data_IF_534354711179
#
_entry.id   IF_534354711179
#
_cell.length_a   1.000
_cell.length_b   1.000
_cell.length_c   1.000
_cell.angle_alpha   90.00
_cell.angle_beta   90.00
_cell.angle_gamma   90.00
#
_symmetry.space_group_name_H-M   'P 1'
#
loop_
_entity.id
_entity.type
_entity.pdbx_description
1 polymer ?
#
# COMPACT_ATOMS: atom_id res chain seq x y z
N UNK A 1 23.96 -11.53 6.40
CA UNK A 1 23.40 -10.37 5.48
C UNK A 1 23.37 -9.20 7.09
N UNK A 2 23.70 -8.02 6.88
CA UNK A 2 23.85 -7.07 7.87
C UNK A 2 22.51 -7.04 8.52
N UNK A 3 22.24 -6.57 9.96
CA UNK A 3 21.57 -6.25 10.39
C UNK A 3 20.61 -5.27 10.32
N UNK A 4 21.52 -4.28 9.72
CA UNK A 4 21.22 -2.94 9.24
C UNK A 4 19.71 -2.98 8.23
N UNK A 5 19.69 -4.14 7.13
CA UNK A 5 19.17 -4.42 6.26
C UNK A 5 17.64 -4.86 6.58
N UNK A 6 18.08 -5.58 7.40
CA UNK A 6 16.53 -6.07 8.64
C UNK A 6 16.16 -5.20 9.19
N UNK A 7 16.25 -3.90 9.36
CA UNK A 7 16.00 -3.22 10.28
C UNK A 7 15.38 -2.30 9.26
N UNK A 8 15.86 -1.75 8.41
CA UNK A 8 15.23 -0.85 7.29
C UNK A 8 14.21 -1.42 6.90
N UNK A 9 13.88 -3.06 6.23
CA UNK A 9 12.95 -3.90 5.83
C UNK A 9 11.64 -3.24 6.84
N UNK A 10 11.89 -3.80 8.06
CA UNK A 10 10.80 -3.64 8.88
C UNK A 10 10.37 -2.69 9.37
N UNK A 11 11.50 -1.12 9.05
CA UNK A 11 10.85 0.49 9.55
C UNK A 11 10.04 0.78 8.29
N UNK A 12 10.39 0.10 7.15
CA UNK A 12 9.67 0.91 5.77
C UNK A 12 8.20 0.17 5.60
N UNK A 13 8.24 -1.36 5.97
CA UNK A 13 7.21 -2.13 5.84
C UNK A 13 6.37 -1.42 7.01
N UNK A 14 6.49 -1.98 7.81
CA UNK A 14 5.35 -1.19 9.37
C UNK A 14 5.09 0.22 8.76
N UNK A 15 6.04 1.43 8.39
CA UNK A 15 5.48 2.58 8.11
C UNK A 15 4.19 2.27 6.80
N UNK A 16 4.90 1.37 6.24
CA UNK A 16 3.75 1.37 4.93
C UNK A 16 2.61 0.98 4.99
N UNK A 17 2.51 -0.13 6.04
CA UNK A 17 1.57 -1.42 6.65
C UNK A 17 0.54 0.12 7.51
N UNK A 18 1.12 0.67 8.43
CA UNK A 18 0.25 1.53 8.85
C UNK A 18 -0.50 3.08 8.55
N UNK A 19 0.34 3.03 7.55
CA UNK A 19 -0.31 4.20 6.04
C UNK A 19 -1.22 3.30 5.60
N UNK A 20 -1.13 2.28 5.03
CA UNK A 20 -2.35 1.76 4.55
C UNK A 20 -3.46 1.08 5.23
N UNK A 21 -3.18 1.16 6.19
CA UNK A 21 -4.01 0.10 7.50
C UNK A 21 -4.92 2.09 8.10
N UNK A 22 -4.21 2.99 8.01
CA UNK A 22 -4.76 4.63 8.21
C UNK A 22 -5.98 4.80 7.12
N UNK A 23 -5.24 4.16 5.94
CA UNK A 23 -6.38 5.31 4.99
C UNK A 23 -7.60 3.59 4.67
N UNK A 24 -7.02 2.43 5.06
CA UNK A 24 -8.34 1.32 4.84
C UNK A 24 -9.58 1.76 5.79
N UNK A 25 -9.61 2.40 7.05
CA UNK A 25 -9.98 2.74 8.08
C UNK A 25 -10.67 4.23 7.68
N UNK A 26 -9.86 5.03 7.47
CA UNK A 26 -10.32 6.43 6.40
C UNK A 26 -11.51 5.71 5.42
N UNK A 27 -11.45 4.99 4.65
CA UNK A 27 -12.08 4.81 3.23
C UNK A 27 -13.61 4.23 3.90
N UNK A 28 -13.54 3.90 4.86
CA UNK A 28 -14.79 3.06 5.83
C UNK A 28 -15.54 4.34 6.84
N UNK A 29 -14.97 5.35 7.03
CA UNK A 29 -15.95 7.01 7.54
C UNK A 29 -16.35 7.11 6.49
N UNK A 30 -17.20 8.35 7.25
CA UNK A 30 -18.38 9.07 6.00
C UNK A 30 -17.28 10.39 4.79
N UNK A 31 -16.37 10.46 5.75
CA UNK A 31 -15.34 11.43 4.99
C UNK A 31 -14.44 10.33 3.81
N UNK A 32 -14.70 9.37 3.99
CA UNK A 32 -13.92 8.55 3.00
C UNK A 32 -14.92 8.21 1.89
N UNK A 33 -15.81 8.46 2.15
CA UNK A 33 -17.50 7.85 0.63
C UNK A 33 -17.50 9.08 0.39
N UNK A 34 -17.02 10.82 1.23
CA UNK A 34 -17.00 11.93 0.07
C UNK A 34 -15.62 12.23 -0.58
N UNK A 35 -14.64 11.68 -0.39
CA UNK A 35 -13.48 11.31 -0.84
C UNK A 35 -13.47 10.75 -2.31
N UNK A 36 -13.79 9.39 -1.62
CA UNK A 36 -14.57 8.43 -3.47
C UNK A 36 -15.01 9.28 -4.38
N UNK A 37 -16.47 9.79 -3.77
CA UNK A 37 -17.53 10.38 -4.31
C UNK A 37 -16.75 11.38 -5.00
N UNK A 38 -15.88 12.39 -4.87
CA UNK A 38 -15.17 13.23 -5.38
C UNK A 38 -14.32 12.81 -7.13
N UNK A 39 -13.89 11.71 -6.52
CA UNK A 39 -12.83 10.81 -7.63
C UNK A 39 -13.85 9.92 -8.53
N UNK A 40 -15.15 10.33 -8.19
CA UNK A 40 -16.08 9.31 -9.45
C UNK A 40 -16.76 8.09 -8.94
N UNK A 41 -16.17 7.66 -7.49
CA UNK A 41 -16.23 6.22 -7.02
C UNK A 41 -17.67 6.25 -6.28
N UNK A 42 -18.38 6.06 -6.22
CA UNK A 42 -19.93 6.37 -5.58
C UNK A 42 -20.57 4.84 -4.89
N UNK A 43 -19.99 3.61 -5.57
CA UNK A 43 -20.19 2.71 -4.84
C UNK A 43 -19.67 2.02 -3.62
N UNK A 44 -20.92 1.66 -2.86
CA UNK A 44 -19.96 1.21 -1.32
C UNK A 44 -19.55 0.10 -1.01
N UNK A 45 -20.07 -0.90 -2.54
CA UNK A 45 -19.25 -2.33 -2.14
C UNK A 45 -17.74 -1.95 -3.27
N UNK A 46 -17.33 -1.50 -3.75
CA UNK A 46 -16.04 -1.06 -4.39
C UNK A 46 -15.23 -0.30 -3.49
N UNK A 47 -15.53 0.48 -2.34
CA UNK A 47 -14.78 1.04 -1.15
C UNK A 47 -14.85 0.01 -0.42
N UNK A 48 -15.46 -0.67 0.49
CA UNK A 48 -14.76 -1.74 1.33
C UNK A 48 -14.75 -3.06 0.83
N UNK A 49 -14.52 -3.29 -0.80
CA UNK A 49 -13.64 -4.54 -1.15
C UNK A 49 -12.23 -3.73 -1.24
N UNK A 50 -12.01 -2.79 -1.94
CA UNK A 50 -10.50 -1.86 -1.23
C UNK A 50 -10.28 -1.80 -0.48
N UNK A 51 -11.19 -2.04 1.15
CA UNK A 51 -10.58 -1.52 2.20
C UNK A 51 -10.19 -3.28 2.38
N UNK A 52 -10.54 -4.07 2.56
CA UNK A 52 -10.46 -5.18 3.25
C UNK A 52 -9.68 -5.71 2.36
N UNK A 53 -9.02 -5.66 1.27
CA UNK A 53 -7.96 -5.64 0.49
C UNK A 53 -6.82 -5.38 1.05
N UNK A 54 -6.56 -4.22 0.69
CA UNK A 54 -5.52 -3.54 1.75
C UNK A 54 -5.48 -4.04 2.80
N UNK A 55 -6.29 -4.15 3.76
CA UNK A 55 -5.77 -5.38 5.37
C UNK A 55 -5.44 -6.44 5.51
N UNK A 56 -6.31 -7.03 4.07
CA UNK A 56 -5.58 -8.15 4.17
C UNK A 56 -4.04 -8.39 3.67
N UNK A 57 -3.58 -7.28 2.72
CA UNK A 57 -2.21 -7.46 2.04
C UNK A 57 -1.46 -6.81 3.07
N UNK A 58 -1.89 -5.88 4.04
CA UNK A 58 -0.97 -5.50 4.95
C UNK A 58 -0.67 -6.73 6.16
N UNK A 59 -1.75 -7.69 6.88
CA UNK A 59 -1.52 -8.75 7.20
C UNK A 59 -0.61 -9.94 6.43
N UNK A 60 -0.50 -9.77 5.33
CA UNK A 60 0.16 -11.10 4.54
C UNK A 60 1.69 -9.99 4.50
N UNK A 61 1.99 -8.86 4.52
CA UNK A 61 3.41 -8.18 4.41
C UNK A 61 4.00 -8.49 5.88
N UNK A 62 3.28 -8.49 6.98
CA UNK A 62 3.55 -8.24 8.52
C UNK A 62 3.95 -9.70 8.85
N UNK A 63 3.12 -11.27 8.44
CA UNK A 63 3.64 -12.08 8.73
C UNK A 63 4.92 -12.80 8.62
N UNK A 64 5.62 -13.18 9.10
CA UNK A 64 6.85 -13.57 8.18
C UNK A 64 6.90 -14.92 7.22
N UNK A 65 5.74 -15.70 8.29
CA UNK A 65 5.76 -17.01 7.66
C UNK A 65 5.09 -17.30 6.12
N UNK A 66 4.40 -16.12 5.50
CA UNK A 66 3.59 -16.20 4.87
C UNK A 66 4.38 -16.79 3.53
N UNK A 67 3.93 -17.39 2.80
CA UNK A 67 5.41 -18.03 1.46
C UNK A 67 5.46 -16.81 0.62
N UNK A 68 6.51 -16.68 -0.17
CA UNK A 68 7.07 -15.41 -0.64
C UNK A 68 6.15 -14.81 -2.39
N UNK A 69 5.48 -15.96 -2.78
CA UNK A 69 4.57 -15.77 -3.85
C UNK A 69 3.42 -14.86 -3.22
N UNK A 70 2.79 -15.39 -2.03
CA UNK A 70 1.34 -14.48 -1.30
C UNK A 70 2.16 -12.87 -1.26
N UNK A 71 3.02 -12.71 -0.62
CA UNK A 71 4.08 -11.17 -0.38
C UNK A 71 3.87 -10.86 -1.84
N UNK A 72 4.53 -11.71 -3.11
CA UNK A 72 5.01 -10.80 -4.33
C UNK A 72 3.55 -10.15 -4.82
N UNK A 73 2.28 -11.11 -4.44
CA UNK A 73 0.99 -11.30 -4.73
C UNK A 73 0.44 -9.42 -4.04
N UNK A 74 0.90 -9.39 -2.66
CA UNK A 74 0.53 -8.55 -2.00
C UNK A 74 1.40 -7.37 -2.56
N UNK A 75 2.40 -7.13 -2.69
CA UNK A 75 3.42 -6.49 -3.37
C UNK A 75 2.58 -5.69 -4.77
N UNK A 76 2.25 -6.73 -5.45
CA UNK A 76 1.81 -6.40 -7.00
C UNK A 76 0.07 -5.50 -6.81
N UNK A 77 -0.63 -6.04 -5.67
CA UNK A 77 -1.83 -5.69 -5.33
C UNK A 77 -1.49 -3.86 -5.33
N UNK A 78 -0.91 -3.46 -4.10
CA UNK A 78 -0.58 -2.51 -3.74
C UNK A 78 -0.12 -1.48 -4.84
N UNK A 79 0.66 -2.16 -6.10
CA UNK A 79 1.41 -1.56 -6.69
C UNK A 79 -0.21 -1.43 -7.82
N UNK A 80 -1.16 -1.61 -7.80
CA UNK A 80 -1.98 -1.78 -8.95
C UNK A 80 -3.07 -0.55 -8.02
N UNK A 81 -3.15 -0.66 -6.64
CA UNK A 81 -3.74 0.45 -5.61
C UNK A 81 -3.02 1.64 -5.82
N UNK A 82 -1.68 1.91 -5.78
CA UNK A 82 -1.26 3.41 -5.88
C UNK A 82 -1.11 3.79 -7.18
N UNK A 83 -0.98 2.83 -8.35
CA UNK A 83 -1.12 3.47 -9.53
C UNK A 83 -2.58 3.97 -9.65
N UNK A 84 -3.44 2.95 -9.63
CA UNK A 84 -5.21 3.82 -10.12
C UNK A 84 -5.34 5.05 -8.89
N UNK A 85 -4.67 5.01 -7.93
CA UNK A 85 -5.43 6.25 -6.90
C UNK A 85 -4.54 7.44 -7.88
N UNK A 86 -2.90 7.81 -8.05
CA UNK A 86 -3.00 8.38 -8.93
C UNK A 86 -3.22 8.82 -10.30
N UNK A 87 -3.91 7.66 -10.99
CA UNK A 87 -5.00 8.32 -12.04
C UNK A 87 -6.07 8.58 -11.56
N UNK A 88 -6.80 8.38 -10.65
CA UNK A 88 -7.94 9.04 -10.75
C UNK A 88 -7.88 10.45 -10.47
N UNK A 89 -6.98 10.81 -9.11
CA UNK A 89 -6.33 12.08 -8.85
C UNK A 89 -6.49 12.71 -10.31
N UNK A 90 -5.38 12.29 -11.45
CA UNK A 90 -4.88 13.09 -12.32
C UNK A 90 -6.49 12.83 -12.93
N UNK A 91 -7.22 11.79 -13.25
CA UNK A 91 -8.58 12.45 -13.98
C UNK A 91 -9.38 13.02 -14.12
N UNK A 92 -9.49 13.91 -12.77
CA UNK A 92 -9.74 15.20 -12.33
C UNK A 92 -9.44 15.84 -12.10
N UNK A 93 -8.46 16.42 -12.49
CA UNK A 93 -7.23 17.06 -12.55
C UNK A 93 -7.16 17.59 -10.88
N UNK A 94 -6.91 17.20 -10.25
CA UNK A 94 -6.65 17.76 -8.83
C UNK A 94 -5.52 18.19 -8.61
N UNK A 95 -5.23 18.99 -7.26
CA UNK A 95 -4.48 20.12 -7.52
C UNK A 95 -3.23 19.12 -7.09
N UNK A 96 -2.25 19.36 -7.31
CA UNK A 96 -0.92 19.08 -6.78
C UNK A 96 -0.30 18.39 -5.69
N UNK A 97 -1.10 18.82 -4.44
CA UNK A 97 -0.73 18.78 -3.50
C UNK A 97 -1.52 17.28 -2.76
N UNK A 98 -2.66 17.42 -3.81
CA UNK A 98 -3.52 15.92 -3.57
C UNK A 98 -2.50 14.70 -3.81
N UNK A 99 -1.43 14.62 -5.21
CA UNK A 99 -0.15 13.38 -5.28
C UNK A 99 0.50 13.31 -4.11
N UNK A 100 0.69 14.36 -2.69
CA UNK A 100 1.76 13.99 -1.80
C UNK A 100 1.53 12.92 -1.30
N UNK A 101 0.45 12.09 -0.21
CA UNK A 101 0.23 11.07 0.00
C UNK A 101 0.55 10.01 -0.42
N UNK A 102 0.21 9.75 -2.14
CA UNK A 102 0.33 8.91 -2.74
C UNK A 102 1.55 8.65 -3.14
N UNK A 103 2.34 9.58 -3.41
CA UNK A 103 4.19 9.78 -3.39
C UNK A 103 4.85 9.28 -2.83
N UNK A 104 4.39 10.05 -1.64
CA UNK A 104 5.01 9.05 -0.09
C UNK A 104 4.91 7.77 -0.28
N UNK A 105 3.61 7.06 -0.06
CA UNK A 105 3.31 6.09 0.10
C UNK A 105 3.73 5.32 -0.98
N UNK A 106 4.12 5.38 -1.96
CA UNK A 106 4.83 4.94 -3.30
C UNK A 106 6.27 4.49 -2.85
N UNK A 107 6.89 5.61 -2.62
CA UNK A 107 8.21 5.29 -2.03
C UNK A 107 8.72 4.39 -0.53
N UNK A 108 7.37 4.59 0.19
CA UNK A 108 7.70 3.33 1.65
C UNK A 108 7.34 2.53 0.66
N UNK A 109 6.41 1.88 -0.38
CA UNK A 109 5.97 0.44 -0.98
C UNK A 109 7.13 0.48 -1.33
N UNK A 110 8.16 0.73 -2.49
CA UNK A 110 9.28 0.62 -3.60
C UNK A 110 10.88 0.09 -2.26
N UNK A 111 10.26 1.15 -1.33
CA UNK A 111 11.36 0.35 -0.42
C UNK A 111 11.68 -0.47 0.22
N UNK A 112 10.35 -1.16 0.67
CA UNK A 112 9.92 -2.23 1.13
C UNK A 112 10.03 -3.34 0.47
N UNK A 113 9.22 -2.79 -1.35
CA UNK A 113 9.84 -4.00 -2.02
C UNK A 113 11.37 -4.35 -2.30
N UNK A 114 12.03 -3.62 -2.57
CA UNK A 114 13.44 -3.72 -3.02
C UNK A 114 14.09 -4.12 -1.80
N UNK A 115 13.86 -3.94 -0.18
CA UNK A 115 14.82 -4.57 0.60
C UNK A 115 14.19 -5.63 1.00
N UNK A 116 13.63 -6.41 0.83
CA UNK A 116 12.40 -7.11 0.88
C UNK A 116 13.29 -8.57 -0.33
N UNK A 117 13.30 -7.92 -1.31
CA UNK A 117 14.18 -8.45 -2.58
C UNK A 117 15.50 -8.69 -2.04
N UNK A 118 16.17 -7.86 -1.79
CA UNK A 118 17.35 -7.70 -1.06
C UNK A 118 17.63 -8.74 -0.07
N UNK A 119 16.49 -9.14 0.82
CA UNK A 119 16.98 -10.68 1.95
C UNK A 119 16.53 -11.82 1.22
N UNK A 120 15.49 -11.41 0.73
CA UNK A 120 14.88 -12.68 0.13
C UNK A 120 16.28 -13.51 -1.04
N UNK A 121 17.04 -13.00 -1.84
CA UNK A 121 18.10 -13.16 -2.62
C UNK A 121 19.36 -13.63 -1.53
N UNK A 122 19.63 -12.61 -0.82
CA UNK A 122 20.56 -13.28 0.30
C UNK A 122 20.21 -14.71 1.14
N UNK A 123 19.06 -14.79 1.11
CA UNK A 123 18.54 -16.37 1.49
C UNK A 123 18.38 -17.80 0.50
N UNK A 124 18.15 -17.21 -0.52
CA UNK A 124 18.42 -18.23 -1.47
C UNK A 124 19.68 -18.74 -1.98
N UNK A 125 20.32 -17.95 -1.85
CA UNK A 125 22.06 -17.88 -1.80
C UNK A 125 22.60 -18.74 -1.33
#
# INVERSE_FOLDING_TARGET
>A
MPKAIHILFWAFTALFCLEMSFTAYYELLPQGALAFARLGFTGVGFRMELSLAKLVGVVVLLVPMIPARLKEWAYAGFAINLVSAMIAHASISDRPLAFVPSSLTTTLWAASYFLWHRLSGSQAS
#
